data_IF_338751275967
#
_entry.id   IF_338751275967
#
_cell.length_a   1.000
_cell.length_b   1.000
_cell.length_c   1.000
_cell.angle_alpha   90.00
_cell.angle_beta   90.00
_cell.angle_gamma   90.00
#
_symmetry.space_group_name_H-M   'P 1'
#
loop_
_entity.id
_entity.type
_entity.pdbx_description
1 polymer ?
#
# COMPACT_ATOMS: atom_id res chain seq x y z
N UNK A 1 4.47 17.70 -20.34
CA UNK A 1 5.02 16.77 -19.87
C UNK A 1 5.74 15.49 -20.56
N UNK A 2 6.66 14.95 -20.12
CA UNK A 2 7.30 13.86 -21.27
C UNK A 2 6.25 12.74 -20.38
N UNK A 3 6.42 11.65 -21.33
CA UNK A 3 5.61 10.62 -20.49
C UNK A 3 6.39 10.02 -19.57
N UNK A 4 7.27 9.61 -19.24
CA UNK A 4 8.49 9.75 -18.06
C UNK A 4 7.62 10.27 -16.69
N UNK A 5 7.34 11.73 -16.87
CA UNK A 5 7.50 12.65 -15.90
C UNK A 5 6.10 12.11 -15.19
N UNK A 6 4.87 11.74 -16.06
CA UNK A 6 3.92 11.54 -15.57
C UNK A 6 3.78 10.44 -14.98
N UNK A 7 4.73 9.77 -15.43
CA UNK A 7 4.70 7.84 -14.92
C UNK A 7 5.16 8.23 -13.17
N UNK A 8 6.20 8.97 -13.31
CA UNK A 8 6.50 9.27 -11.62
C UNK A 8 5.64 9.67 -10.64
N UNK A 9 4.72 10.94 -11.79
CA UNK A 9 3.99 11.24 -10.60
C UNK A 9 2.74 10.77 -10.33
N UNK A 10 2.96 9.73 -10.55
CA UNK A 10 1.49 8.79 -10.24
C UNK A 10 1.58 7.79 -8.94
N UNK A 11 2.88 7.23 -8.95
CA UNK A 11 3.90 6.99 -7.94
C UNK A 11 4.52 7.04 -7.12
N UNK A 12 4.19 8.71 -6.70
CA UNK A 12 5.41 9.79 -6.31
C UNK A 12 4.84 9.89 -4.38
N UNK A 13 3.52 9.35 -4.58
CA UNK A 13 2.99 8.88 -2.77
C UNK A 13 3.38 8.14 -2.30
N UNK A 14 3.41 6.80 -3.15
CA UNK A 14 4.45 5.87 -2.68
C UNK A 14 5.55 5.73 -2.53
N UNK A 15 6.24 6.79 -3.04
CA UNK A 15 7.77 6.69 -3.09
C UNK A 15 8.02 7.43 -1.88
N UNK A 16 6.99 8.52 -1.38
CA UNK A 16 7.18 9.40 -0.68
C UNK A 16 6.92 8.91 1.05
N UNK A 17 6.09 7.93 0.75
CA UNK A 17 5.79 6.58 2.30
C UNK A 17 6.45 5.68 2.49
N UNK A 18 7.60 5.17 1.45
CA UNK A 18 8.49 4.51 1.27
C UNK A 18 10.09 4.98 1.71
N UNK A 19 10.25 6.03 1.49
CA UNK A 19 11.64 7.02 2.20
C UNK A 19 11.02 7.33 3.30
N UNK A 20 9.97 7.86 3.49
CA UNK A 20 10.07 8.19 4.96
C UNK A 20 9.79 7.19 5.82
N UNK A 21 9.55 6.12 5.59
CA UNK A 21 9.51 4.91 6.34
C UNK A 21 10.88 4.30 6.65
N UNK A 22 11.78 3.88 5.66
CA UNK A 22 13.15 3.59 5.59
C UNK A 22 14.04 4.78 6.33
N UNK A 23 13.74 6.11 5.77
CA UNK A 23 14.51 6.94 6.72
C UNK A 23 14.00 7.10 8.29
N UNK A 24 12.93 7.16 8.49
CA UNK A 24 12.83 6.62 10.34
C UNK A 24 13.19 5.30 11.02
N UNK A 25 12.86 4.27 10.08
CA UNK A 25 14.01 3.53 10.34
C UNK A 25 15.04 3.50 10.63
N UNK A 26 16.38 4.29 9.81
CA UNK A 26 17.45 4.53 9.71
C UNK A 26 17.92 5.70 10.74
N UNK A 27 17.09 6.27 11.18
CA UNK A 27 16.98 7.91 11.99
C UNK A 27 16.97 7.27 13.33
N UNK A 28 15.65 6.34 13.48
CA UNK A 28 15.47 5.68 15.06
C UNK A 28 16.72 5.15 15.86
N UNK A 29 18.25 4.26 14.87
CA UNK A 29 19.19 3.84 15.25
C UNK A 29 20.00 4.72 16.30
N UNK A 30 20.14 6.04 15.50
CA UNK A 30 20.84 7.42 15.67
C UNK A 30 20.46 8.04 17.01
N UNK A 31 18.91 7.53 17.54
CA UNK A 31 18.48 8.53 18.37
C UNK A 31 18.79 7.41 20.03
N UNK A 32 18.82 8.43 20.54
CA UNK A 32 18.55 7.50 21.82
C UNK A 32 17.17 6.98 22.23
N UNK A 33 17.26 5.77 22.52
CA UNK A 33 15.56 5.01 22.72
C UNK A 33 14.63 5.94 23.56
N UNK A 34 14.85 6.74 24.41
CA UNK A 34 13.53 7.79 24.42
C UNK A 34 13.08 8.54 23.84
N UNK A 35 13.65 9.27 22.33
CA UNK A 35 13.17 10.07 21.47
C UNK A 35 12.47 9.62 20.32
N UNK A 36 11.06 8.93 21.00
CA UNK A 36 10.26 9.02 19.76
C UNK A 36 9.25 9.72 19.54
N UNK A 37 9.49 10.74 19.53
CA UNK A 37 8.76 12.01 19.16
C UNK A 37 9.37 12.42 17.95
N UNK A 38 10.74 12.70 17.44
CA UNK A 38 11.84 13.07 16.37
C UNK A 38 10.46 12.00 15.12
N UNK A 39 10.92 10.57 15.83
CA UNK A 39 10.66 9.84 14.64
C UNK A 39 9.32 9.65 14.00
N UNK A 40 8.40 9.65 14.95
CA UNK A 40 6.85 10.22 15.06
C UNK A 40 6.65 11.28 14.01
N UNK A 41 7.90 12.85 14.02
CA UNK A 41 7.36 13.63 13.91
C UNK A 41 7.78 13.36 12.02
N UNK A 42 8.71 12.47 11.95
CA UNK A 42 9.05 12.73 10.42
C UNK A 42 8.23 11.51 9.80
N UNK A 43 7.72 10.58 10.27
CA UNK A 43 6.45 10.03 9.66
C UNK A 43 5.57 10.33 9.83
N UNK A 44 4.94 11.38 10.36
CA UNK A 44 3.70 12.16 9.96
C UNK A 44 3.99 12.97 9.07
N UNK A 45 5.15 13.91 8.77
CA UNK A 45 5.69 14.53 7.68
C UNK A 45 5.71 13.46 6.29
N UNK A 46 5.71 12.61 6.27
CA UNK A 46 6.27 11.61 5.18
C UNK A 46 4.45 11.21 4.91
N UNK A 47 3.53 10.84 5.83
CA UNK A 47 2.06 10.91 5.47
C UNK A 47 1.84 11.99 5.12
N UNK A 48 1.68 13.14 5.80
CA UNK A 48 1.55 14.30 5.30
C UNK A 48 1.96 14.53 3.83
N UNK A 49 2.49 14.63 3.50
CA UNK A 49 3.33 14.75 2.24
C UNK A 49 3.10 13.43 1.08
N UNK A 50 2.56 12.92 1.56
CA UNK A 50 2.41 11.14 0.64
C UNK A 50 0.70 12.10 0.04
N UNK A 51 -0.30 12.69 1.45
CA UNK A 51 -1.09 12.66 0.99
C UNK A 51 -1.45 14.50 0.23
N UNK A 52 -0.48 15.34 0.27
CA UNK A 52 -0.35 16.42 -0.48
C UNK A 52 0.10 16.06 -1.53
N UNK A 53 1.14 15.52 -2.06
CA UNK A 53 1.36 14.92 -3.39
C UNK A 53 0.15 14.05 -4.40
N UNK A 54 -1.04 13.74 -3.61
CA UNK A 54 -1.86 12.95 -4.39
C UNK A 54 -2.28 14.24 -5.26
N UNK A 55 -2.31 16.00 -5.16
CA UNK A 55 -3.07 17.01 -5.62
C UNK A 55 -1.65 17.55 -6.59
N UNK A 56 -0.80 16.73 -7.20
CA UNK A 56 -0.13 16.55 -8.16
C UNK A 56 -0.37 15.36 -8.94
N UNK A 57 -1.21 14.14 -8.73
CA UNK A 57 -1.12 13.66 -9.67
C UNK A 57 -2.92 13.90 -10.24
N UNK A 58 -2.07 13.64 -11.86
CA UNK A 58 -3.61 13.97 -12.81
C UNK A 58 -4.52 13.04 -12.54
N UNK A 59 -5.42 13.61 -12.47
CA UNK A 59 -7.07 12.07 -12.67
C UNK A 59 -7.31 11.93 -13.98
N UNK A 60 -7.61 10.41 -14.09
CA UNK A 60 -7.80 10.08 -15.45
C UNK A 60 -6.74 10.04 -16.64
N UNK A 61 -5.81 9.35 -16.08
CA UNK A 61 -4.42 9.21 -16.70
C UNK A 61 -4.70 7.75 -17.12
N UNK A 62 -4.54 7.01 -18.42
CA UNK A 62 -4.56 6.24 -19.23
C UNK A 62 -3.58 5.03 -18.22
N UNK A 63 -3.27 3.81 -18.19
CA UNK A 63 -2.56 3.15 -17.57
C UNK A 63 -1.15 3.28 -18.19
N UNK A 64 -0.44 3.36 -17.09
CA UNK A 64 1.08 3.50 -17.08
C UNK A 64 1.56 2.86 -16.46
N UNK A 65 3.32 2.63 -16.43
CA UNK A 65 4.31 1.47 -16.26
C UNK A 65 3.70 0.38 -16.86
N UNK A 66 3.58 0.43 -18.11
CA UNK A 66 3.25 -0.61 -18.95
C UNK A 66 1.70 -1.47 -18.76
N UNK A 67 1.20 -0.53 -17.79
CA UNK A 67 -0.45 -0.71 -17.60
C UNK A 67 -0.22 -1.71 -16.11
N UNK A 68 0.17 -1.62 -15.45
CA UNK A 68 1.04 -2.09 -14.29
C UNK A 68 -0.14 -0.85 -13.24
N UNK A 69 -0.66 0.62 -13.42
CA UNK A 69 -1.21 1.34 -12.30
C UNK A 69 -1.74 2.35 -13.74
N UNK A 70 -3.28 2.90 -12.52
CA UNK A 70 -3.58 3.96 -12.98
C UNK A 70 -4.60 4.70 -12.06
N UNK A 71 -4.32 6.14 -12.43
CA UNK A 71 -4.65 6.66 -11.76
C UNK A 71 -6.41 7.29 -12.11
N UNK A 72 -7.37 7.09 -11.37
CA UNK A 72 -8.69 7.28 -11.64
C UNK A 72 -9.00 8.40 -10.30
N UNK A 73 -10.08 8.97 -10.37
CA UNK A 73 -11.16 9.95 -9.61
C UNK A 73 -11.15 8.85 -8.05
N UNK A 74 -11.53 7.33 -8.21
CA UNK A 74 -11.83 6.22 -7.16
C UNK A 74 -10.71 5.88 -6.60
N UNK A 75 -9.39 5.41 -7.60
CA UNK A 75 -7.84 5.10 -6.57
C UNK A 75 -7.76 6.09 -5.78
N UNK A 76 -7.85 7.46 -6.47
CA UNK A 76 -7.28 8.91 -5.90
C UNK A 76 -8.10 8.74 -4.49
N UNK A 77 -9.43 8.69 -4.43
CA UNK A 77 -10.17 9.13 -3.12
C UNK A 77 -9.39 7.73 -2.00
N UNK A 78 -9.24 6.34 -2.73
CA UNK A 78 -9.07 5.65 -1.84
C UNK A 78 -7.51 5.81 -1.12
N UNK A 79 -6.70 6.19 -1.89
CA UNK A 79 -5.22 7.00 -1.41
C UNK A 79 -5.53 7.62 -0.86
N UNK A 80 -5.89 8.73 -0.43
CA UNK A 80 -6.65 10.14 0.24
C UNK A 80 -7.22 9.04 1.57
N UNK A 81 -8.02 8.49 1.63
CA UNK A 81 -8.57 7.95 3.13
C UNK A 81 -7.22 6.78 3.23
N UNK A 82 -6.79 6.10 2.44
CA UNK A 82 -5.29 5.69 3.21
C UNK A 82 -4.40 6.03 3.82
N UNK A 83 -4.06 7.50 3.28
CA UNK A 83 -2.85 7.96 4.00
C UNK A 83 -3.08 9.08 5.11
N UNK A 84 -4.70 9.66 4.95
CA UNK A 84 -5.17 10.22 5.88
C UNK A 84 -5.31 9.46 7.35
N UNK A 85 -5.79 8.15 6.77
CA UNK A 85 -5.93 7.26 8.14
C UNK A 85 -4.81 6.92 8.59
N UNK A 86 -3.51 6.58 7.55
CA UNK A 86 -2.09 6.34 8.16
C UNK A 86 -1.56 8.22 9.38
N UNK A 87 -2.16 8.60 8.87
CA UNK A 87 -1.63 10.47 9.52
C UNK A 87 -2.44 10.10 11.00
N UNK A 88 -3.53 9.56 11.22
CA UNK A 88 -4.34 9.91 12.80
C UNK A 88 -3.35 8.72 13.31
N UNK A 89 -3.10 7.74 12.70
CA UNK A 89 -2.51 6.53 13.14
C UNK A 89 -1.25 7.05 14.00
N UNK A 90 -0.07 7.81 13.32
CA UNK A 90 1.02 7.89 13.04
C UNK A 90 1.04 9.38 14.62
N UNK A 91 0.05 10.27 14.92
CA UNK A 91 -0.23 11.42 15.83
C UNK A 91 -0.89 10.58 16.95
N UNK A 92 -2.03 9.14 16.93
CA UNK A 92 -2.39 8.95 18.16
C UNK A 92 -1.60 8.02 18.41
N UNK A 93 -0.76 7.02 17.88
CA UNK A 93 0.33 6.78 18.41
C UNK A 93 1.56 6.53 19.27
N UNK A 94 2.28 7.98 19.06
CA UNK A 94 2.91 7.92 19.95
C UNK A 94 3.15 7.47 21.57
N UNK A 95 1.58 8.04 21.91
CA UNK A 95 1.38 7.49 22.82
C UNK A 95 1.97 6.01 23.27
N UNK A 96 0.94 5.22 22.69
CA UNK A 96 1.23 4.07 22.80
C UNK A 96 2.72 3.05 22.21
N UNK A 97 3.38 3.84 21.17
CA UNK A 97 4.75 3.24 21.42
C UNK A 97 5.47 3.72 22.74
N UNK A 98 5.27 4.43 23.49
CA UNK A 98 6.32 5.27 24.77
C UNK A 98 5.69 4.01 25.35
N UNK A 99 4.39 3.96 25.61
CA UNK A 99 3.54 2.95 27.08
C UNK A 99 3.97 1.62 26.44
N UNK A 100 3.77 1.17 25.30
CA UNK A 100 4.46 -0.04 25.38
C UNK A 100 6.16 -0.95 24.88
N UNK A 101 6.70 0.06 25.11
CA UNK A 101 8.41 -0.14 24.73
C UNK A 101 8.37 -0.20 23.38
N UNK A 102 7.66 -0.12 22.49
CA UNK A 102 7.57 -0.64 20.89
C UNK A 102 9.02 -0.14 20.04
N UNK A 103 9.40 -0.50 19.27
CA UNK A 103 10.53 -0.29 18.88
C UNK A 103 9.94 0.59 17.65
N UNK A 104 10.53 2.36 17.95
CA UNK A 104 9.63 3.68 17.11
C UNK A 104 9.95 3.44 15.59
N UNK A 105 11.14 3.08 15.35
CA UNK A 105 11.87 3.23 13.73
C UNK A 105 10.78 1.73 12.78
N UNK A 106 11.11 0.83 13.54
CA UNK A 106 9.93 -0.70 13.07
C UNK A 106 8.60 -0.03 12.90
N UNK A 107 8.17 0.49 14.53
CA UNK A 107 6.61 0.25 14.09
C UNK A 107 6.82 1.43 12.85
N UNK A 108 7.14 2.82 12.82
CA UNK A 108 6.82 3.75 11.71
C UNK A 108 6.84 3.41 10.38
N UNK A 109 8.14 2.67 10.33
CA UNK A 109 8.79 2.02 9.36
C UNK A 109 7.43 1.23 8.35
N UNK A 110 7.27 -0.03 9.34
CA UNK A 110 5.82 -1.41 8.87
C UNK A 110 4.57 -0.50 8.69
N UNK A 111 4.21 0.48 9.00
CA UNK A 111 3.07 1.16 9.16
C UNK A 111 3.62 1.70 7.79
N UNK A 112 4.10 3.02 7.57
CA UNK A 112 4.22 3.56 5.98
C UNK A 112 4.54 2.94 5.06
N UNK A 113 5.32 1.42 5.04
CA UNK A 113 5.34 0.59 3.27
C UNK A 113 3.84 -0.21 3.79
N UNK A 114 3.15 -0.44 4.34
CA UNK A 114 1.96 -1.11 4.37
C UNK A 114 1.09 -0.58 4.37
N UNK A 115 1.28 0.95 4.31
CA UNK A 115 0.55 2.35 3.53
C UNK A 115 0.40 2.14 2.00
N UNK A 116 1.50 2.63 1.88
CA UNK A 116 2.09 2.27 0.33
C UNK A 116 1.67 1.05 -0.19
N UNK A 117 1.76 -0.08 0.32
CA UNK A 117 1.19 -1.37 -0.31
C UNK A 117 0.02 -1.20 -0.73
N UNK A 118 -1.02 -0.66 0.43
CA UNK A 118 -2.50 -0.75 -0.26
C UNK A 118 -2.27 0.87 -0.96
N UNK A 119 -1.75 1.81 -1.19
CA UNK A 119 -1.98 2.54 -2.23
C UNK A 119 -1.66 1.92 -3.77
N UNK A 120 -0.76 1.26 -3.79
CA UNK A 120 -0.44 0.29 -4.82
C UNK A 120 -1.85 -0.48 -5.87
N UNK A 121 -2.14 -1.13 -4.35
CA UNK A 121 -3.55 -1.86 -4.54
C UNK A 121 -4.61 -0.96 -4.92
N UNK A 122 -4.57 0.36 -4.42
CA UNK A 122 -6.19 1.44 -4.80
C UNK A 122 -5.77 1.77 -6.16
N UNK A 123 -4.75 1.80 -7.05
CA UNK A 123 -4.28 1.86 -8.64
C UNK A 123 -3.71 1.37 -9.17
N UNK A 124 -4.10 0.10 -8.68
CA UNK A 124 -3.58 -1.58 -9.60
C UNK A 124 -4.41 -1.55 -11.03
N UNK A 125 -4.10 -1.04 -12.00
CA UNK A 125 -4.61 -1.84 -13.35
C UNK A 125 -4.78 -2.92 -13.76
N UNK A 126 -4.08 -3.82 -12.96
CA UNK A 126 -3.99 -4.96 -13.29
C UNK A 126 -3.54 -6.16 -11.75
N UNK A 127 -4.10 -7.78 -11.66
CA UNK A 127 -4.36 -8.51 -10.83
C UNK A 127 -2.77 -8.83 -10.34
N UNK A 128 -1.63 -8.56 -10.99
CA UNK A 128 -0.30 -8.76 -10.34
C UNK A 128 0.02 -7.56 -9.69
N UNK A 129 -0.34 -6.31 -9.75
CA UNK A 129 -0.07 -5.58 -9.48
C UNK A 129 -0.92 -5.37 -7.80
N UNK A 130 -1.94 -5.30 -7.88
CA UNK A 130 -2.63 -5.74 -6.86
C UNK A 130 -2.29 -6.66 -5.96
N UNK A 131 -1.95 -7.85 -6.25
CA UNK A 131 -1.50 -9.05 -5.43
C UNK A 131 -0.01 -8.55 -4.82
N UNK A 132 0.52 -7.82 -5.67
CA UNK A 132 1.99 -7.36 -4.84
C UNK A 132 1.94 -6.19 -3.93
N UNK A 133 0.96 -5.45 -3.96
CA UNK A 133 0.29 -4.44 -2.95
C UNK A 133 -0.44 -5.01 -1.72
N UNK A 134 -0.79 -5.76 -1.87
CA UNK A 134 -1.61 -6.96 -0.55
C UNK A 134 -0.58 -7.65 0.04
N UNK A 135 0.28 -8.29 -0.69
CA UNK A 135 1.17 -8.40 0.15
C UNK A 135 2.16 -8.08 0.72
N UNK A 136 2.59 -6.62 0.27
CA UNK A 136 3.43 -5.47 0.80
C UNK A 136 2.62 -5.30 1.95
N UNK A 137 1.12 -4.55 1.60
CA UNK A 137 0.49 -4.46 3.04
C UNK A 137 0.48 -5.51 4.10
N UNK A 138 0.16 -6.66 3.92
CA UNK A 138 0.21 -8.08 4.53
C UNK A 138 1.18 -8.44 5.22
N UNK A 139 2.29 -8.47 4.53
CA UNK A 139 3.89 -8.97 5.39
C UNK A 139 4.15 -7.67 6.74
N UNK A 140 4.07 -6.38 6.31
CA UNK A 140 4.46 -5.08 7.20
C UNK A 140 3.21 -5.35 8.08
N UNK A 141 1.72 -5.60 7.86
CA UNK A 141 0.88 -6.06 9.16
C UNK A 141 1.38 -7.18 10.07
N UNK A 142 1.79 -8.16 9.41
CA UNK A 142 2.20 -9.26 9.92
C UNK A 142 3.65 -8.96 11.35
N UNK A 143 4.57 -8.43 10.58
CA UNK A 143 5.69 -8.04 11.39
C UNK A 143 5.28 -6.66 12.66
N UNK A 144 4.14 -5.93 11.98
CA UNK A 144 3.52 -5.09 12.96
C UNK A 144 3.05 -5.86 14.20
N UNK A 145 2.29 -6.69 13.91
CA UNK A 145 1.25 -7.58 14.82
C UNK A 145 2.75 -8.46 16.18
N UNK A 146 3.77 -8.67 15.51
CA UNK A 146 4.89 -8.93 16.43
C UNK A 146 5.96 -8.35 16.74
N UNK A 147 5.78 -7.18 16.89
CA UNK A 147 6.30 -6.05 17.27
C UNK A 147 7.23 -5.97 18.99
N UNK A 148 6.33 -6.53 19.91
CA UNK A 148 6.99 -6.80 20.97
C UNK A 148 7.41 -8.29 20.81
N UNK A 149 8.84 -8.16 20.71
CA UNK A 149 9.51 -9.69 20.59
C UNK A 149 9.52 -10.32 21.89
N UNK A 150 9.16 -9.42 23.40
CA UNK A 150 9.45 -9.98 24.37
C UNK A 150 8.15 -10.57 24.95
N UNK A 151 7.33 -10.21 24.31
CA UNK A 151 5.84 -10.58 24.67
C UNK A 151 4.96 -11.94 23.65
N UNK A 152 5.28 -12.75 24.60
CA UNK A 152 4.50 -14.26 24.02
C UNK A 152 3.41 -14.00 23.25
N UNK A 153 2.75 -13.13 24.15
CA UNK A 153 1.19 -12.94 23.03
C UNK A 153 1.43 -11.99 22.43
N UNK A 154 1.89 -11.43 21.58
CA UNK A 154 2.13 -10.78 20.47
C UNK A 154 3.22 -11.71 19.39
N UNK A 155 3.88 -11.97 20.04
CA UNK A 155 4.40 -13.41 18.92
C UNK A 155 3.46 -14.22 18.42
N UNK A 156 2.55 -15.03 19.35
CA UNK A 156 1.56 -16.21 19.37
C UNK A 156 0.53 -15.51 18.29
N UNK A 157 0.41 -14.24 18.21
CA UNK A 157 -0.73 -13.15 16.95
C UNK A 157 -0.39 -12.76 16.15
N UNK A 158 0.57 -12.64 16.26
CA UNK A 158 1.73 -12.19 14.71
C UNK A 158 1.69 -13.84 13.85
N UNK A 159 2.41 -14.89 14.67
CA UNK A 159 2.24 -16.26 13.58
C UNK A 159 0.74 -16.44 13.18
N UNK A 160 -0.05 -16.84 14.21
CA UNK A 160 -1.51 -16.51 13.63
C UNK A 160 -2.17 -15.81 12.72
N UNK A 161 -1.76 -14.87 12.23
CA UNK A 161 -2.08 -13.90 11.76
C UNK A 161 -1.15 -13.90 10.72
N UNK A 162 0.09 -14.40 10.71
CA UNK A 162 0.72 -14.81 9.09
C UNK A 162 0.61 -16.06 8.73
N UNK A 163 0.34 -17.44 9.41
CA UNK A 163 -0.02 -18.41 9.03
C UNK A 163 -1.61 -18.03 8.46
N UNK A 164 -2.87 -17.45 9.15
CA UNK A 164 -4.15 -17.26 8.18
C UNK A 164 -4.30 -16.58 6.77
N UNK A 165 -3.01 -15.68 6.83
CA UNK A 165 -2.84 -14.81 5.99
C UNK A 165 -2.07 -15.33 4.55
N UNK A 166 -1.05 -16.50 4.67
CA UNK A 166 -0.54 -17.21 3.71
C UNK A 166 -1.19 -18.35 3.00
N UNK A 167 -2.36 -18.55 3.70
CA UNK A 167 -3.02 -19.57 3.09
C UNK A 167 -3.97 -18.65 2.28
N UNK A 168 -4.76 -17.27 2.57
CA UNK A 168 -5.83 -16.86 1.90
C UNK A 168 -4.88 -16.36 1.09
N UNK A 169 -3.51 -15.92 0.97
CA UNK A 169 -2.86 -15.73 0.10
C UNK A 169 -2.43 -16.63 -1.85
N UNK A 170 -2.21 -17.84 -0.62
CA UNK A 170 -2.14 -18.79 -1.47
C UNK A 170 -2.89 -19.41 -2.23
N UNK A 171 -4.29 -19.27 -1.64
CA UNK A 171 -5.89 -19.55 -2.33
C UNK A 171 -6.02 -18.54 -3.45
N UNK A 172 -5.42 -17.27 -3.18
CA UNK A 172 -5.74 -16.36 -3.93
C UNK A 172 -4.73 -16.28 -5.04
N UNK A 173 -3.48 -16.56 -5.12
CA UNK A 173 -2.31 -16.46 -6.35
C UNK A 173 -3.07 -17.88 -6.92
N UNK A 174 -3.49 -19.16 -6.21
CA UNK A 174 -4.40 -19.86 -7.08
C UNK A 174 -4.84 -19.36 -8.07
N UNK A 175 -6.46 -19.14 -7.48
CA UNK A 175 -7.49 -18.04 -8.61
C UNK A 175 -6.84 -16.79 -9.04
N UNK A 176 -5.60 -16.18 -9.01
CA UNK A 176 -5.32 -15.70 -10.05
C UNK A 176 -5.07 -16.45 -11.26
N UNK A 177 -4.16 -17.38 -11.13
CA UNK A 177 -3.96 -18.79 -12.24
C UNK A 177 -4.87 -19.22 -12.79
N UNK A 178 -6.26 -19.66 -12.25
CA UNK A 178 -6.66 -20.16 -12.62
C UNK A 178 -7.77 -18.97 -13.41
N UNK A 179 -7.91 -17.53 -13.33
CA UNK A 179 -8.47 -16.78 -14.33
C UNK A 179 -7.40 -16.49 -15.47
N UNK A 180 -5.83 -16.29 -15.40
CA UNK A 180 -5.15 -16.03 -15.85
C UNK A 180 -5.09 -17.71 -17.34
N UNK A 181 -4.83 -18.36 -16.73
CA UNK A 181 -4.68 -19.73 -17.59
C UNK A 181 -5.67 -19.74 -18.82
N UNK A 182 -6.77 -19.30 -19.04
CA UNK A 182 -7.89 -19.27 -19.90
C UNK A 182 -7.84 -17.84 -20.85
N UNK A 183 -7.69 -17.15 -19.70
CA UNK A 183 -7.98 -15.72 -20.62
C UNK A 183 -6.99 -15.22 -21.42
N UNK A 184 -5.68 -15.57 -20.21
CA UNK A 184 -4.00 -15.40 -21.09
C UNK A 184 -3.56 -13.54 -20.91
N UNK A 185 -4.20 -12.76 -20.03
CA UNK A 185 -4.43 -11.46 -19.19
C UNK A 185 -4.17 -11.60 -18.22
N UNK A 186 -4.06 -10.15 -17.38
CA UNK A 186 -3.91 -9.95 -15.88
C UNK A 186 -4.60 -8.38 -15.98
N UNK A 187 -4.38 -7.89 -16.69
CA UNK A 187 -5.30 -6.95 -17.20
C UNK A 187 -7.03 -6.81 -16.49
N UNK A 188 -7.06 -5.66 -15.49
CA UNK A 188 -8.17 -5.75 -15.10
C UNK A 188 -9.70 -5.36 -16.39
N UNK A 189 -9.24 -4.38 -16.96
CA UNK A 189 -9.96 -3.94 -17.61
C UNK A 189 -10.14 -4.70 -19.05
N UNK A 190 -9.56 -6.05 -19.42
CA UNK A 190 -9.96 -7.13 -20.57
C UNK A 190 -10.23 -8.55 -19.63
N UNK A 191 -10.88 -8.62 -18.46
CA UNK A 191 -10.92 -9.34 -17.34
C UNK A 191 -12.74 -9.48 -17.11
N UNK A 192 -13.29 -8.21 -17.62
CA UNK A 192 -14.69 -7.95 -17.57
C UNK A 192 -15.64 -9.11 -18.77
N UNK A 193 -16.91 -8.86 -18.39
CA UNK A 193 -17.76 -9.42 -19.79
C UNK A 193 -17.61 -8.34 -21.10
N UNK A 194 -17.07 -9.14 -22.01
CA UNK A 194 -17.34 -8.31 -23.58
C UNK A 194 -18.26 -7.28 -23.07
N UNK A 195 -18.09 -5.77 -23.55
CA UNK A 195 -19.36 -4.78 -23.78
C UNK A 195 -20.19 -5.86 -24.53
N UNK A 196 -21.34 -5.89 -24.68
CA UNK A 196 -22.70 -6.10 -24.97
C UNK A 196 -22.65 -5.51 -26.32
N UNK A 197 -22.20 -6.60 -27.29
CA UNK A 197 -22.13 -6.05 -28.78
C UNK A 197 -24.02 -4.99 -29.26
N UNK A 198 -23.93 -3.87 -28.84
CA UNK A 198 -24.49 -3.08 -29.30
C UNK A 198 -25.28 -3.25 -30.12
N UNK A 199 -26.34 -4.07 -30.63
CA UNK A 199 -26.92 -4.71 -31.14
C UNK A 199 -27.14 -4.03 -32.69
N UNK A 200 -26.42 -3.58 -33.47
CA UNK A 200 -26.60 -3.20 -35.11
C UNK A 200 -27.25 -3.98 -35.23
N UNK A 201 -28.22 -3.65 -35.93
CA UNK A 201 -29.62 -4.14 -36.50
C UNK A 201 -29.29 -4.23 -37.82
N UNK A 202 -28.94 -5.12 -38.26
CA UNK A 202 -28.98 -4.91 -39.80
C UNK A 202 -30.27 -4.87 -40.74
N UNK A 203 -30.48 -3.72 -41.03
CA UNK A 203 -31.20 -3.70 -42.28
C UNK A 203 -30.70 -3.43 -43.88
N UNK A 204 -31.74 -4.87 -44.70
CA UNK A 204 -32.55 -3.80 -44.82
C UNK A 204 -34.59 -4.44 -44.85
#
# INVERSE_FOLDING_TARGET
MNALGNELLVILPEMVLVAAGLVALVWAQFLKERAAGPVAGLAAAGAALALLSLLLVPDGTGPVLFGAVKADGFSLFVRAVLYAGALVVVLGGAGYVRKFQVPVGEFYCLLLLAIAGGGFMAQAANLLTFYVGLELLSLASYAMAGLRLDDPDSNEAALKYFFNGAVSSAVLLFGLSWLFGPTGTLRLAELGPAPAASGAHPAP
#
